data_IF_419938998122
#
_entry.id   IF_419938998122
#
_cell.length_a   1.000
_cell.length_b   1.000
_cell.length_c   1.000
_cell.angle_alpha   90.00
_cell.angle_beta   90.00
_cell.angle_gamma   90.00
#
_symmetry.space_group_name_H-M   'P 1'
#
loop_
_entity.id
_entity.type
_entity.pdbx_description
1 polymer ?
#
# COMPACT_ATOMS: atom_id res chain seq x y z
N UNK A 1 23.60 -14.01 -4.42
CA UNK A 1 23.78 -12.51 -3.49
C UNK A 1 22.27 -12.03 -3.13
N UNK A 2 21.82 -11.43 -2.38
CA UNK A 2 20.75 -10.68 -2.04
C UNK A 2 20.58 -9.77 -2.91
N UNK A 3 19.97 -9.33 -4.00
CA UNK A 3 19.83 -7.82 -4.75
C UNK A 3 19.16 -6.69 -3.55
N UNK A 4 20.27 -5.82 -4.23
CA UNK A 4 20.36 -4.38 -3.72
C UNK A 4 18.38 -3.93 -3.23
N UNK A 5 18.08 -3.91 -3.91
CA UNK A 5 15.84 -4.19 -3.90
C UNK A 5 15.45 -5.09 -2.76
N UNK A 6 16.31 -6.38 -2.58
CA UNK A 6 15.61 -7.16 -0.79
C UNK A 6 16.01 -6.56 -0.11
N UNK A 7 17.40 -5.73 -0.42
CA UNK A 7 17.98 -5.11 1.05
C UNK A 7 16.55 -4.26 1.72
N UNK A 8 16.50 -3.30 0.70
CA UNK A 8 15.96 -1.95 0.79
C UNK A 8 14.40 -2.34 1.18
N UNK A 9 13.86 -3.14 0.13
CA UNK A 9 12.44 -3.81 0.99
C UNK A 9 12.10 -4.60 2.55
N UNK A 10 13.38 -5.29 3.14
CA UNK A 10 13.61 -6.29 4.32
C UNK A 10 13.56 -4.97 5.44
N UNK A 11 14.69 -4.05 5.06
CA UNK A 11 14.86 -2.99 5.71
C UNK A 11 13.47 -1.61 6.07
N UNK A 12 12.68 -1.21 4.83
CA UNK A 12 11.75 -0.71 4.75
C UNK A 12 10.48 -1.49 5.83
N UNK A 13 10.42 -2.58 5.22
CA UNK A 13 9.19 -3.61 6.08
C UNK A 13 9.70 -3.67 7.11
N UNK A 14 10.75 -4.12 7.76
CA UNK A 14 11.14 -3.71 9.50
C UNK A 14 10.97 -2.45 10.14
N UNK A 15 11.43 -1.41 9.65
CA UNK A 15 10.85 -0.31 10.54
C UNK A 15 9.68 0.00 9.88
N UNK A 16 8.94 -0.25 9.57
CA UNK A 16 7.32 -0.36 9.05
C UNK A 16 6.61 -1.15 10.40
N UNK A 17 7.22 -2.50 10.40
CA UNK A 17 6.72 -3.46 11.43
C UNK A 17 6.87 -2.94 12.92
N UNK A 18 8.43 -2.46 13.34
CA UNK A 18 8.72 -2.06 14.71
C UNK A 18 7.60 -0.80 14.82
N UNK A 19 7.60 0.42 14.19
CA UNK A 19 6.70 1.40 14.33
C UNK A 19 5.10 0.84 14.37
N UNK A 20 4.77 0.07 14.09
CA UNK A 20 3.47 -0.31 13.90
C UNK A 20 3.10 -0.93 15.74
N UNK A 21 4.13 -1.91 15.73
CA UNK A 21 3.94 -2.31 17.17
C UNK A 21 4.28 -1.07 18.68
N UNK A 22 4.81 -0.30 17.67
CA UNK A 22 4.77 1.18 18.88
C UNK A 22 3.75 1.33 18.90
N UNK A 23 2.96 2.22 17.57
CA UNK A 23 1.60 2.65 17.91
C UNK A 23 0.60 1.55 18.02
N UNK A 24 0.48 0.03 18.04
CA UNK A 24 -0.19 -0.71 18.83
C UNK A 24 -0.43 -0.76 20.15
N UNK A 25 0.47 -0.37 20.84
CA UNK A 25 0.90 -0.66 22.38
C UNK A 25 0.50 0.74 22.63
N UNK A 26 1.04 2.06 22.36
CA UNK A 26 0.37 3.45 22.50
C UNK A 26 -1.14 3.46 22.17
N UNK A 27 -1.73 2.65 21.44
CA UNK A 27 -3.33 2.82 20.68
C UNK A 27 -4.21 2.11 21.86
N UNK A 28 -2.97 0.71 22.27
CA UNK A 28 -4.30 -0.04 23.08
C UNK A 28 -4.42 0.36 24.41
N UNK A 29 -2.89 1.27 24.94
CA UNK A 29 -3.03 1.85 26.41
C UNK A 29 -4.13 3.12 26.48
N UNK A 30 -4.25 3.81 25.55
CA UNK A 30 -5.37 4.74 25.62
C UNK A 30 -6.52 4.31 25.20
N UNK A 31 -6.70 3.09 24.55
CA UNK A 31 -7.88 2.50 24.69
C UNK A 31 -8.52 2.53 25.94
N UNK A 32 -8.03 1.96 27.09
CA UNK A 32 -7.93 1.49 28.33
C UNK A 32 -8.59 2.98 29.23
N UNK A 33 -7.62 3.92 29.11
CA UNK A 33 -7.69 5.16 29.87
C UNK A 33 -9.10 6.06 29.13
N UNK A 34 -9.22 6.21 28.17
CA UNK A 34 -10.39 7.06 27.52
C UNK A 34 -11.73 6.31 27.34
N UNK A 35 -12.79 7.17 27.97
CA UNK A 35 -14.11 6.88 27.28
C UNK A 35 -14.57 7.10 26.26
N UNK A 36 -15.34 5.85 25.52
CA UNK A 36 -15.55 6.23 24.35
C UNK A 36 -16.62 7.63 24.00
N UNK A 37 -15.68 8.42 23.41
CA UNK A 37 -16.25 9.92 23.12
C UNK A 37 -16.44 9.91 21.56
N UNK A 38 -17.55 10.76 20.99
CA UNK A 38 -16.89 10.93 19.38
C UNK A 38 -15.55 11.95 18.89
N UNK A 39 -14.90 12.55 20.04
CA UNK A 39 -13.30 12.51 19.82
C UNK A 39 -12.11 11.47 19.65
N UNK A 40 -12.77 10.10 20.47
CA UNK A 40 -11.87 9.19 20.70
C UNK A 40 -11.86 8.09 19.45
N UNK A 41 -12.38 8.29 18.26
CA UNK A 41 -12.82 7.17 17.24
C UNK A 41 -11.36 7.22 16.25
N UNK A 42 -10.73 8.23 16.61
CA UNK A 42 -9.19 7.29 15.86
C UNK A 42 -8.58 6.51 16.41
N UNK A 43 -8.91 5.85 17.74
CA UNK A 43 -7.78 5.15 18.45
C UNK A 43 -8.44 3.56 18.01
N UNK A 44 -9.59 3.43 18.29
CA UNK A 44 -9.93 2.40 17.10
C UNK A 44 -9.17 2.11 16.04
N UNK A 45 -9.57 3.20 15.04
CA UNK A 45 -9.05 3.41 13.75
C UNK A 45 -7.21 2.67 13.49
N UNK A 46 -6.58 3.31 14.07
CA UNK A 46 -5.21 3.19 14.79
C UNK A 46 -4.66 1.50 15.19
N UNK A 47 -5.82 1.15 15.98
CA UNK A 47 -4.95 -0.30 16.54
C UNK A 47 -5.63 -0.92 15.22
N UNK A 48 -7.00 -1.21 14.46
CA UNK A 48 -6.90 -1.82 13.09
C UNK A 48 -6.43 -1.47 12.10
N UNK A 49 -5.84 -0.17 12.18
CA UNK A 49 -4.43 -0.38 10.82
C UNK A 49 -3.04 -0.89 10.99
N UNK A 50 -2.83 -0.81 12.62
CA UNK A 50 -1.78 -1.63 13.08
C UNK A 50 -1.46 -2.71 12.91
N UNK A 51 -2.86 -3.81 13.34
CA UNK A 51 -2.84 -4.76 13.13
C UNK A 51 -3.08 -5.20 11.62
N UNK A 52 -3.53 -4.67 10.91
CA UNK A 52 -3.61 -5.11 9.99
C UNK A 52 -2.50 -4.53 8.82
N UNK A 53 -1.71 -4.18 9.50
CA UNK A 53 -0.27 -3.84 8.91
C UNK A 53 1.02 -5.16 9.48
N UNK A 54 1.07 -5.47 10.44
CA UNK A 54 1.35 -6.39 11.22
C UNK A 54 0.82 -7.59 10.79
N UNK A 55 -0.11 -7.84 9.91
CA UNK A 55 -0.91 -9.32 9.20
C UNK A 55 -0.43 -9.33 8.08
N UNK A 56 -0.43 -8.14 7.25
CA UNK A 56 0.32 -7.66 5.91
C UNK A 56 1.17 -8.47 5.52
N UNK A 57 2.26 -7.17 6.31
CA UNK A 57 3.67 -6.66 6.12
C UNK A 57 4.20 -8.01 6.21
N UNK A 58 4.42 -8.73 7.94
CA UNK A 58 4.55 -10.50 7.88
C UNK A 58 4.12 -11.49 6.82
N UNK A 59 3.21 -11.28 6.43
CA UNK A 59 2.35 -12.42 5.13
C UNK A 59 3.59 -11.85 3.93
N UNK A 60 3.66 -10.61 3.49
CA UNK A 60 4.23 -10.99 2.49
C UNK A 60 5.65 -10.66 2.29
N UNK A 61 6.47 -10.90 3.81
CA UNK A 61 7.99 -11.06 4.12
C UNK A 61 8.33 -12.68 4.01
N UNK A 62 7.04 -13.37 5.02
CA UNK A 62 7.41 -14.30 5.55
C UNK A 62 7.01 -15.42 3.87
N UNK A 63 5.73 -15.26 3.04
CA UNK A 63 5.31 -16.15 2.06
C UNK A 63 6.95 -15.88 0.98
N UNK A 64 7.70 -14.48 0.90
CA UNK A 64 8.60 -14.23 0.42
C UNK A 64 9.63 -14.99 0.39
N UNK A 65 9.69 -16.00 1.68
CA UNK A 65 11.52 -17.00 2.15
C UNK A 65 10.90 -18.08 2.21
N UNK A 66 9.47 -18.65 2.39
CA UNK A 66 9.05 -19.91 2.10
C UNK A 66 8.45 -20.63 0.63
N UNK A 67 8.12 -19.40 -0.62
CA UNK A 67 7.70 -20.51 -1.29
C UNK A 67 7.50 -19.27 -2.63
N UNK A 68 8.95 -19.48 -3.19
CA UNK A 68 9.07 -18.40 -4.81
C UNK A 68 8.11 -18.47 -5.72
N UNK A 69 7.54 -18.69 -5.98
CA UNK A 69 6.57 -19.32 -6.83
C UNK A 69 4.42 -19.20 -6.05
N UNK A 70 4.45 -18.30 -5.47
CA UNK A 70 3.26 -18.02 -4.88
C UNK A 70 2.88 -16.98 -5.80
N UNK A 71 1.38 -17.21 -6.29
CA UNK A 71 0.76 -15.78 -6.80
C UNK A 71 0.84 -14.64 -6.10
N UNK A 72 0.74 -14.20 -4.89
CA UNK A 72 1.38 -13.47 -3.49
C UNK A 72 2.39 -12.56 -3.50
N UNK A 73 3.54 -12.96 -4.48
CA UNK A 73 4.12 -12.26 -4.60
C UNK A 73 4.42 -11.68 -6.19
N UNK A 74 3.24 -11.60 -6.64
CA UNK A 74 3.07 -11.00 -7.97
C UNK A 74 3.52 -9.31 -7.61
N UNK A 75 4.09 -8.22 -8.45
CA UNK A 75 4.49 -7.18 -8.64
C UNK A 75 2.93 -6.39 -8.31
N UNK A 76 1.76 -6.64 -8.92
CA UNK A 76 0.79 -6.02 -8.53
C UNK A 76 -0.08 -6.18 -6.79
N UNK A 77 0.04 -7.62 -6.55
CA UNK A 77 -0.43 -7.39 -5.01
C UNK A 77 0.30 -6.38 -4.28
N UNK A 78 1.83 -6.31 -4.21
CA UNK A 78 2.43 -6.13 -3.63
C UNK A 78 2.52 -4.40 -3.37
N UNK A 79 2.28 -4.06 -4.35
CA UNK A 79 1.82 -2.59 -5.06
C UNK A 79 0.68 -2.28 -4.52
N UNK A 80 -0.55 -3.46 -4.78
CA UNK A 80 -1.79 -2.62 -3.99
C UNK A 80 -2.02 -3.07 -2.50
N UNK A 81 -1.07 -3.94 -2.28
CA UNK A 81 -1.27 -4.21 -0.46
C UNK A 81 -0.34 -3.04 0.30
N UNK A 82 1.03 -2.39 -0.38
CA UNK A 82 1.81 -1.42 -0.02
C UNK A 82 0.87 0.10 -0.10
N UNK A 83 0.09 0.27 -1.09
CA UNK A 83 -0.23 1.35 -1.65
C UNK A 83 -1.32 1.11 -0.59
N UNK A 84 -2.40 0.51 -0.38
CA UNK A 84 -3.76 0.46 0.89
C UNK A 84 -2.78 0.67 2.15
N UNK A 85 -1.81 0.19 2.49
CA UNK A 85 -1.72 0.59 3.80
C UNK A 85 -0.66 1.46 4.12
N UNK A 86 -0.17 2.23 2.73
CA UNK A 86 0.48 3.63 3.04
C UNK A 86 -0.77 4.52 2.83
N UNK A 87 -1.70 4.31 2.55
CA UNK A 87 -2.82 5.58 2.38
C UNK A 87 -3.60 5.51 3.84
N UNK A 88 -3.88 3.99 3.93
CA UNK A 88 -4.31 3.97 5.49
C UNK A 88 -3.80 4.94 6.70
N UNK A 89 -2.05 4.31 6.83
CA UNK A 89 -1.85 5.62 7.20
C UNK A 89 -1.53 6.93 7.28
N UNK A 90 -1.83 7.11 6.15
CA UNK A 90 -1.56 8.88 5.18
C UNK A 90 -3.18 9.32 6.25
N UNK A 91 -4.15 8.17 5.85
CA UNK A 91 -5.67 8.76 6.05
C UNK A 91 -5.53 9.07 7.97
N UNK A 92 -4.83 8.25 8.44
CA UNK A 92 -4.83 8.25 9.69
C UNK A 92 -3.83 9.25 10.64
N UNK A 93 -2.68 9.71 9.59
CA UNK A 93 -2.03 10.56 10.10
C UNK A 93 -2.47 12.00 9.63
N UNK A 94 -2.90 12.30 8.94
CA UNK A 94 -4.24 13.51 8.61
C UNK A 94 -5.43 13.74 9.60
N UNK A 95 -5.94 12.37 9.69
CA UNK A 95 -7.16 12.67 10.82
C UNK A 95 -6.93 13.45 12.07
N UNK A 96 -5.42 12.26 12.87
CA UNK A 96 -4.67 12.70 14.12
C UNK A 96 -4.37 14.16 13.85
N UNK A 97 -4.11 14.79 12.74
CA UNK A 97 -3.32 16.01 12.92
C UNK A 97 -4.14 17.02 12.48
N UNK A 98 -5.75 16.66 12.18
CA UNK A 98 -6.59 17.65 12.03
C UNK A 98 -7.74 17.81 12.93
N UNK A 99 -8.01 16.71 14.27
CA UNK A 99 -8.32 16.60 15.45
C UNK A 99 -8.12 17.67 16.22
N UNK A 100 -9.22 18.88 16.37
CA UNK A 100 -9.00 20.35 17.08
C UNK A 100 -8.45 19.95 18.26
N UNK A 101 -7.28 20.65 18.76
CA UNK A 101 -6.60 20.82 19.96
C UNK A 101 -7.70 21.31 20.62
N UNK A 102 -8.75 20.39 21.61
CA UNK A 102 -9.71 20.87 22.22
C UNK A 102 -8.50 21.10 23.48
N UNK A 103 -8.18 22.26 23.41
CA UNK A 103 -7.27 22.81 25.22
C UNK A 103 -8.53 22.40 26.05
N UNK A 104 -8.30 20.86 26.88
CA UNK A 104 -9.17 20.48 28.34
C UNK A 104 -8.76 21.41 28.81
N UNK A 105 -10.05 22.94 28.80
CA UNK A 105 -10.10 23.87 30.24
C UNK A 105 -10.68 22.67 30.92
N UNK A 106 -9.97 22.22 31.73
CA UNK A 106 -10.26 22.42 32.82
C UNK A 106 -10.77 23.07 33.72
N UNK A 107 -12.59 23.06 33.39
CA UNK A 107 -13.00 24.56 34.17
C UNK A 107 -12.64 24.36 35.70
N UNK A 108 -12.04 25.10 36.34
CA UNK A 108 -11.77 25.18 37.58
C UNK A 108 -13.05 25.37 38.11
N UNK A 109 -14.19 24.64 38.62
CA UNK A 109 -15.24 24.93 39.29
C UNK A 109 -14.62 25.65 40.46
N UNK A 110 -15.65 27.12 40.84
CA UNK A 110 -14.54 28.07 41.89
C UNK A 110 -14.68 27.56 42.86
N UNK A 111 -14.49 26.30 43.54
CA UNK A 111 -13.75 26.04 45.08
C UNK A 111 -12.80 25.36 45.35
N UNK A 112 -11.79 26.26 45.58
CA UNK A 112 -10.16 25.52 45.42
C UNK A 112 -10.06 24.51 46.50
N UNK A 113 -10.33 23.41 46.82
CA UNK A 113 -9.87 22.44 47.30
C UNK A 113 -9.50 20.89 46.52
N UNK A 114 -8.01 21.32 46.03
CA UNK A 114 -7.54 20.55 45.53
C UNK A 114 -7.38 18.70 46.08
N UNK A 115 -8.10 17.67 45.68
CA UNK A 115 -7.90 16.91 45.93
C UNK A 115 -7.36 16.23 44.25
N UNK A 116 -6.09 16.04 44.65
CA UNK A 116 -4.81 15.80 43.87
C UNK A 116 -4.96 14.62 43.49
N UNK A 117 -5.86 13.95 42.77
CA UNK A 117 -6.01 12.34 42.24
C UNK A 117 -5.16 11.77 40.90
N UNK A 118 -3.80 11.63 41.88
CA UNK A 118 -2.15 11.98 40.79
C UNK A 118 -2.34 11.03 40.09
N UNK A 119 -3.21 10.65 39.28
CA UNK A 119 -2.91 9.64 38.30
C UNK A 119 -3.35 9.29 36.95
N UNK A 120 -3.41 10.96 36.18
CA UNK A 120 -2.95 11.16 34.66
C UNK A 120 -3.05 12.75 34.32
N UNK A 121 -1.91 13.23 34.06
CA UNK A 121 -1.30 14.51 34.06
C UNK A 121 -1.58 14.78 32.37
N UNK A 122 -2.22 15.89 32.19
CA UNK A 122 -2.97 15.89 30.66
C UNK A 122 -1.53 15.93 29.77
N UNK A 123 -0.27 16.62 30.19
CA UNK A 123 0.90 16.83 29.51
C UNK A 123 1.16 14.88 29.00
N UNK A 124 1.43 14.08 29.96
CA UNK A 124 1.52 12.79 29.06
C UNK A 124 0.87 12.21 27.89
N UNK A 125 -0.93 12.66 28.23
CA UNK A 125 -1.74 12.18 27.09
C UNK A 125 -1.07 13.09 26.10
N UNK A 126 -1.09 14.47 25.30
CA UNK A 126 -0.44 15.30 24.13
C UNK A 126 0.80 14.46 24.24
N UNK A 127 1.66 13.97 24.69
CA UNK A 127 2.98 13.33 24.46
C UNK A 127 2.62 12.43 23.94
N UNK A 128 1.83 11.33 24.45
CA UNK A 128 1.65 9.55 23.61
C UNK A 128 0.73 10.31 22.01
N UNK A 129 -0.04 11.13 22.30
CA UNK A 129 -0.89 12.00 21.31
C UNK A 129 -0.52 11.85 19.72
N UNK A 130 0.92 12.98 20.27
CA UNK A 130 2.00 13.17 19.06
C UNK A 130 3.31 12.40 18.79
N UNK A 131 3.44 11.61 19.65
CA UNK A 131 3.98 10.47 19.47
C UNK A 131 3.22 9.15 18.04
N UNK A 132 2.11 8.67 18.36
CA UNK A 132 1.55 8.18 17.93
C UNK A 132 1.08 8.95 16.32
N UNK A 133 0.85 9.85 16.43
CA UNK A 133 0.74 11.21 15.16
C UNK A 133 2.03 11.18 14.32
N UNK A 134 2.64 10.75 14.85
CA UNK A 134 4.72 11.24 13.87
C UNK A 134 4.78 9.72 13.38
N UNK A 135 4.93 8.67 14.23
CA UNK A 135 4.73 7.21 14.05
C UNK A 135 4.09 7.03 12.48
N UNK A 136 2.77 7.27 12.51
CA UNK A 136 1.83 7.24 11.64
C UNK A 136 2.10 7.56 10.15
N UNK A 137 2.30 9.00 10.31
CA UNK A 137 3.16 10.05 9.05
C UNK A 137 4.38 9.37 8.57
N UNK A 138 4.92 9.07 9.67
CA UNK A 138 6.76 8.56 9.44
C UNK A 138 6.30 6.66 8.30
N UNK A 139 5.30 5.78 8.76
CA UNK A 139 4.65 4.91 8.37
C UNK A 139 4.62 5.33 6.75
N UNK A 140 3.45 6.13 6.41
CA UNK A 140 2.48 6.68 5.48
C UNK A 140 3.90 7.03 4.39
N UNK A 141 4.88 8.01 4.55
CA UNK A 141 5.88 8.17 4.10
C UNK A 141 6.71 7.22 3.33
N UNK A 142 7.26 6.50 4.27
CA UNK A 142 7.90 4.69 4.01
C UNK A 142 7.33 4.15 2.99
N UNK A 143 6.45 3.60 3.45
CA UNK A 143 5.27 2.56 2.46
C UNK A 143 4.90 3.53 0.95
N UNK A 144 4.37 4.73 1.25
CA UNK A 144 4.30 5.51 -0.33
C UNK A 144 5.43 5.92 -0.92
N UNK A 145 6.35 6.47 -0.63
CA UNK A 145 7.66 6.28 -1.21
C UNK A 145 8.12 4.72 -1.66
N UNK A 146 7.97 4.00 -0.82
CA UNK A 146 8.04 2.56 -1.21
C UNK A 146 7.18 1.95 -3.02
N UNK A 147 6.11 2.69 -2.19
CA UNK A 147 5.07 2.06 -3.65
C UNK A 147 5.44 3.15 -4.99
N UNK A 148 5.81 4.08 -4.61
CA UNK A 148 6.21 4.95 -5.96
C UNK A 148 7.21 4.24 -6.51
N UNK A 149 8.45 4.07 -6.23
CA UNK A 149 9.53 3.59 -6.42
C UNK A 149 9.32 2.25 -6.87
N UNK A 150 8.38 1.25 -6.88
CA UNK A 150 8.10 0.32 -7.07
C UNK A 150 7.30 0.23 -8.58
N UNK A 151 6.30 1.70 -8.57
CA UNK A 151 5.34 1.84 -9.49
C UNK A 151 6.16 2.65 -10.87
N UNK A 152 7.38 3.39 -10.24
CA UNK A 152 8.07 3.51 -11.40
C UNK A 152 8.81 2.75 -12.01
N UNK A 153 9.51 2.01 -11.25
CA UNK A 153 10.60 0.76 -11.82
C UNK A 153 9.32 -0.24 -12.68
N UNK A 154 8.44 -0.17 -12.20
CA UNK A 154 7.65 -1.29 -13.04
C UNK A 154 6.82 -0.42 -14.66
N UNK A 155 6.75 0.97 -13.98
CA UNK A 155 6.30 1.40 -15.37
C UNK A 155 7.41 1.76 -16.35
N UNK A 156 8.75 2.07 -15.78
CA UNK A 156 9.89 1.86 -16.64
C UNK A 156 9.75 1.19 -17.59
N UNK A 157 9.97 -0.35 -16.63
CA UNK A 157 9.88 -1.37 -17.21
C UNK A 157 8.85 -2.14 -18.18
N UNK A 158 7.52 -1.42 -18.26
CA UNK A 158 6.71 -1.98 -18.79
C UNK A 158 6.98 -1.21 -20.38
N UNK A 159 7.16 0.48 -19.90
CA UNK A 159 7.55 0.74 -21.53
C UNK A 159 8.63 0.65 -22.24
N UNK A 160 9.47 0.13 -21.61
CA UNK A 160 10.72 -1.00 -22.82
C UNK A 160 10.36 -1.86 -23.10
N UNK A 161 8.85 -3.05 -23.39
CA UNK A 161 8.60 -3.35 -23.73
C UNK A 161 8.80 -4.91 -23.28
N UNK A 162 8.83 -4.91 -21.57
CA UNK A 162 8.26 -6.22 -20.87
C UNK A 162 7.26 -5.98 -20.45
N UNK A 163 6.35 -6.62 -20.68
CA UNK A 163 4.68 -7.14 -20.56
C UNK A 163 4.72 -7.83 -19.33
N UNK A 164 5.58 -8.84 -19.31
CA UNK A 164 5.69 -9.91 -17.92
C UNK A 164 5.91 -9.23 -16.77
N UNK A 165 6.45 -8.49 -16.44
CA UNK A 165 6.72 -7.35 -14.95
C UNK A 165 6.14 -7.24 -14.27
N UNK A 166 4.44 -7.43 -14.64
CA UNK A 166 3.60 -7.93 -13.31
C UNK A 166 3.27 -8.57 -12.46
N UNK A 167 3.09 -10.00 -13.72
CA UNK A 167 3.39 -11.24 -12.90
C UNK A 167 4.72 -11.83 -12.34
N UNK A 168 5.79 -10.93 -12.69
CA UNK A 168 6.52 -11.80 -12.30
C UNK A 168 6.91 -11.61 -10.55
N UNK A 169 8.12 -12.30 -9.64
CA UNK A 169 8.31 -12.04 -8.31
C UNK A 169 9.05 -10.63 -8.19
N UNK A 170 8.50 -9.93 -7.12
CA UNK A 170 9.45 -8.45 -7.34
C UNK A 170 10.41 -8.56 -6.52
N UNK A 171 11.01 -10.39 -6.12
CA UNK A 171 12.21 -10.79 -5.56
C UNK A 171 13.23 -10.94 -6.23
N UNK A 172 12.40 -11.82 -7.49
CA UNK A 172 13.35 -12.15 -9.18
C UNK A 172 13.99 -11.34 -9.56
N UNK A 173 12.91 -10.48 -10.04
CA UNK A 173 13.23 -9.44 -11.50
C UNK A 173 14.29 -8.75 -11.09
N UNK A 174 15.24 -8.70 -11.72
CA UNK A 174 16.44 -7.80 -12.33
C UNK A 174 16.02 -6.67 -12.31
N UNK A 175 15.74 -5.87 -11.47
CA UNK A 175 15.64 -4.52 -11.60
C UNK A 175 16.10 -3.50 -12.07
N UNK A 176 17.90 -3.57 -12.02
CA UNK A 176 18.93 -2.77 -12.13
C UNK A 176 19.67 -3.53 -13.48
N UNK A 177 19.53 -4.90 -13.69
CA UNK A 177 19.69 -5.74 -14.97
C UNK A 177 19.19 -6.01 -16.19
N UNK A 178 19.76 -6.39 -17.36
CA UNK A 178 19.01 -6.76 -18.16
C UNK A 178 18.19 -8.34 -17.68
N UNK A 179 17.35 -8.68 -18.15
CA UNK A 179 16.84 -9.73 -17.84
C UNK A 179 17.14 -11.04 -18.50
N UNK A 180 17.30 -12.01 -17.49
CA UNK A 180 18.18 -13.08 -18.53
C UNK A 180 17.40 -13.97 -18.99
N UNK A 181 17.06 -14.11 -20.58
CA UNK A 181 16.10 -14.40 -21.23
C UNK A 181 15.27 -13.63 -22.13
N UNK A 182 14.76 -12.40 -21.50
CA UNK A 182 13.65 -11.91 -22.66
C UNK A 182 14.48 -10.93 -23.62
N UNK A 183 14.79 -11.36 -24.81
CA UNK A 183 15.21 -10.73 -25.90
C UNK A 183 14.32 -9.02 -26.00
N UNK A 184 14.54 -8.45 -26.03
CA UNK A 184 13.65 -7.35 -26.41
C UNK A 184 12.81 -7.61 -27.84
N UNK A 185 11.83 -7.76 -27.43
CA UNK A 185 10.84 -7.68 -28.59
C UNK A 185 10.76 -6.19 -29.23
N UNK A 186 11.52 -5.65 -30.39
CA UNK A 186 11.91 -4.47 -31.18
C UNK A 186 13.40 -3.77 -31.09
N UNK A 187 14.00 -4.67 -30.65
CA UNK A 187 15.48 -4.38 -30.60
C UNK A 187 16.36 -4.98 -32.01
N UNK A 188 16.88 -4.83 -32.81
CA UNK A 188 17.55 -5.85 -33.87
C UNK A 188 19.20 -5.30 -32.82
N UNK A 189 19.69 -6.59 -32.76
CA UNK A 189 21.22 -6.59 -31.79
C UNK A 189 22.20 -6.11 -31.87
N UNK A 190 22.41 -5.43 -30.85
CA UNK A 190 24.09 -4.81 -30.81
C UNK A 190 24.93 -5.65 -29.99
N UNK A 191 25.08 -6.66 -30.41
CA UNK A 191 25.94 -7.93 -29.78
C UNK A 191 26.17 -9.01 -30.88
N UNK A 192 25.57 -9.59 -32.11
CA UNK A 192 26.57 -10.45 -32.73
C UNK A 192 27.09 -9.74 -34.08
N UNK A 193 28.48 -9.20 -33.95
CA UNK A 193 28.88 -8.69 -34.90
C UNK A 193 29.48 -9.72 -35.63
N UNK A 194 28.97 -10.53 -36.84
CA UNK A 194 29.60 -11.59 -37.61
C UNK A 194 31.52 -11.68 -37.37
N UNK A 195 31.91 -12.65 -37.24
CA UNK A 195 33.11 -12.71 -37.81
C UNK A 195 33.60 -12.20 -38.93
N UNK A 196 34.89 -11.45 -39.55
CA UNK A 196 35.32 -10.74 -40.22
C UNK A 196 34.85 -11.73 -42.00
N UNK A 197 34.22 -11.77 -42.44
CA UNK A 197 34.17 -12.64 -43.57
C UNK A 197 35.36 -11.89 -44.31
N UNK A 198 36.23 -12.74 -44.77
CA UNK A 198 37.44 -12.47 -45.89
C UNK A 198 36.41 -12.66 -47.08
N UNK A 199 36.09 -12.10 -47.66
CA UNK A 199 35.77 -11.61 -49.05
C UNK A 199 36.55 -12.98 -50.07
N UNK A 200 36.92 -14.09 -50.22
CA UNK A 200 37.28 -14.83 -51.05
C UNK A 200 36.33 -14.26 -52.49
N UNK A 201 36.52 -13.48 -53.57
CA UNK A 201 35.61 -13.82 -54.64
C UNK A 201 35.78 -15.15 -55.86
N UNK A 202 34.67 -15.81 -56.22
CA UNK A 202 34.82 -16.32 -57.25
C UNK A 202 33.36 -16.45 -57.94
N UNK A 203 33.48 -15.88 -59.20
CA UNK A 203 32.34 -15.85 -59.81
C UNK A 203 31.75 -17.10 -60.17
N UNK A 204 30.76 -17.31 -60.73
CA UNK A 204 29.84 -18.58 -61.40
C UNK A 204 28.47 -18.68 -60.97
N UNK A 205 27.70 -18.79 -62.26
CA UNK A 205 26.99 -18.61 -63.32
C UNK A 205 25.46 -19.60 -62.50
N UNK A 206 24.55 -18.76 -62.91
CA UNK A 206 23.16 -18.79 -63.64
C UNK A 206 22.14 -19.90 -63.09
N UNK A 207 20.51 -19.67 -63.47
CA UNK A 207 19.99 -20.85 -64.01
C UNK A 207 18.88 -21.93 -62.53
N UNK A 208 17.82 -21.65 -62.63
CA UNK A 208 16.83 -21.27 -63.01
C UNK A 208 15.10 -22.45 -63.03
N UNK A 209 14.14 -21.34 -63.11
CA UNK A 209 13.20 -21.98 -62.83
C UNK A 209 11.74 -22.38 -61.87
N UNK A 210 10.57 -21.43 -61.64
CA UNK A 210 9.26 -21.59 -61.92
C UNK A 210 8.84 -22.09 -60.21
N UNK A 211 7.67 -21.67 -60.58
CA UNK A 211 6.63 -22.44 -59.88
C UNK A 211 5.58 -21.33 -58.95
N UNK A 212 4.58 -20.76 -59.06
CA UNK A 212 3.04 -20.78 -58.27
C UNK A 212 2.50 -21.11 -57.03
N UNK A 213 2.13 -20.63 -56.46
CA UNK A 213 0.51 -20.54 -55.98
C UNK A 213 0.30 -19.54 -55.30
N UNK A 214 -0.70 -18.61 -55.25
CA UNK A 214 -2.15 -18.89 -55.78
C UNK A 214 -2.95 -18.72 -53.96
N UNK A 215 -3.53 -17.28 -53.48
CA UNK A 215 -4.98 -16.56 -53.00
C UNK A 215 -5.42 -17.13 -51.98
N UNK A 216 -5.72 -17.12 -50.76
CA UNK A 216 -6.77 -17.19 -49.94
C UNK A 216 -7.30 -16.05 -48.64
N UNK A 217 -8.22 -16.24 -48.69
CA UNK A 217 -8.82 -15.05 -48.38
C UNK A 217 -10.26 -15.27 -47.01
N UNK A 218 -10.13 -14.28 -46.15
CA UNK A 218 -11.56 -13.92 -45.00
C UNK A 218 -11.51 -14.81 -43.84
N UNK A 219 -12.17 -14.29 -42.80
CA UNK A 219 -12.88 -13.08 -42.87
C UNK A 219 -12.75 -12.48 -41.34
N UNK A 220 -13.32 -11.20 -41.75
CA UNK A 220 -13.88 -10.30 -40.44
C UNK A 220 -14.91 -10.90 -39.66
N UNK A 221 -15.11 -10.76 -38.15
CA UNK A 221 -16.23 -10.47 -37.26
C UNK A 221 -15.92 -9.87 -35.98
N UNK A 222 -16.67 -8.43 -36.18
CA UNK A 222 -17.85 -8.55 -35.21
C UNK A 222 -17.80 -9.02 -33.71
N UNK A 223 -17.89 -8.25 -32.88
CA UNK A 223 -18.84 -7.16 -32.09
C UNK A 223 -19.06 -7.99 -31.07
N UNK A 224 -19.40 -7.31 -29.67
CA UNK A 224 -20.46 -7.11 -28.41
C UNK A 224 -19.68 -6.47 -27.58
N UNK A 225 -20.71 -5.70 -27.61
CA UNK A 225 -20.85 -4.44 -26.48
C UNK A 225 -21.95 -5.09 -25.66
N UNK A 226 -21.45 -4.86 -23.72
CA UNK A 226 -22.32 -5.55 -22.74
C UNK A 226 -22.40 -4.70 -21.58
N UNK A 227 -23.02 -3.63 -22.06
CA UNK A 227 -23.97 -3.34 -20.67
C UNK A 227 -23.57 -2.37 -18.95
N UNK A 228 -23.50 -1.48 -19.48
CA UNK A 228 -23.49 -0.98 -18.07
C UNK A 228 -24.65 -0.72 -17.54
N UNK A 229 -24.84 -1.16 -16.23
CA UNK A 229 -26.06 -1.28 -15.11
C UNK A 229 -25.80 0.18 -14.78
N UNK A 230 -26.88 1.45 -14.64
CA UNK A 230 -26.72 2.44 -13.70
C UNK A 230 -26.68 1.85 -12.33
N UNK A 231 -25.78 2.10 -10.99
CA UNK A 231 -26.15 1.93 -9.62
C UNK A 231 -26.93 2.85 -9.58
N UNK A 232 -28.07 2.15 -8.75
CA UNK A 232 -28.75 3.32 -7.57
C UNK A 232 -28.15 4.24 -6.93
N UNK A 233 -28.18 5.61 -7.05
CA UNK A 233 -27.85 6.31 -5.67
C UNK A 233 -28.57 5.67 -4.71
N UNK A 234 -28.18 5.05 -3.52
CA UNK A 234 -28.54 4.63 -1.86
C UNK A 234 -28.56 5.75 -0.99
N UNK A 235 -29.23 6.26 -0.58
CA UNK A 235 -29.51 7.92 -0.12
C UNK A 235 -29.16 6.88 1.52
N UNK A 236 -28.27 7.31 2.45
CA UNK A 236 -28.08 7.82 4.06
C UNK A 236 -29.40 8.20 4.62
N UNK A 237 -29.92 7.09 5.06
CA UNK A 237 -30.71 7.86 6.08
C UNK A 237 -29.76 7.66 7.66
N UNK A 238 -29.19 8.63 8.25
CA UNK A 238 -29.11 9.06 9.43
C UNK A 238 -30.29 8.62 10.35
N UNK A 239 -30.43 7.31 11.41
CA UNK A 239 -31.32 7.19 12.25
C UNK A 239 -31.06 7.66 13.62
N UNK A 240 -31.74 8.76 13.82
CA UNK A 240 -31.33 9.68 14.88
C UNK A 240 -31.92 8.80 15.85
N UNK A 241 -31.58 8.46 17.06
CA UNK A 241 -32.06 7.28 18.14
C UNK A 241 -31.92 8.91 19.30
N UNK A 242 -33.02 9.64 19.97
CA UNK A 242 -32.96 10.14 20.76
C UNK A 242 -32.47 9.76 22.26
N UNK A 243 -31.85 10.40 23.03
CA UNK A 243 -31.44 9.89 24.35
C UNK A 243 -32.70 9.61 25.42
N UNK A 244 -32.97 8.29 25.77
CA UNK A 244 -34.02 8.19 26.85
C UNK A 244 -33.84 9.55 28.02
N UNK A 245 -35.36 10.32 27.88
CA UNK A 245 -35.70 11.19 28.66
C UNK A 245 -35.03 10.73 30.33
N UNK A 246 -34.47 11.69 31.03
CA UNK A 246 -33.46 11.74 32.24
C UNK A 246 -34.98 11.80 33.00
N UNK A 247 -35.55 10.41 33.23
CA UNK A 247 -36.86 10.15 33.93
C UNK A 247 -36.50 11.46 35.54
N UNK A 248 -37.28 12.24 36.14
CA UNK A 248 -37.38 13.07 36.66
C UNK A 248 -36.97 12.74 38.13
N UNK A 249 -35.86 12.74 38.70
CA UNK A 249 -35.62 12.62 40.36
C UNK A 249 -36.10 13.55 41.05
N UNK A 250 -37.68 14.08 41.22
CA UNK A 250 -38.16 14.97 41.83
C UNK A 250 -38.23 14.36 42.99
N UNK A 251 -38.02 14.83 43.98
CA UNK A 251 -38.10 14.72 45.28
C UNK A 251 -39.01 13.90 46.26
N UNK A 252 -37.74 13.55 47.09
CA UNK A 252 -38.52 13.16 48.57
C UNK A 252 -37.37 13.31 49.79
N UNK A 253 -37.61 14.57 50.42
CA UNK A 253 -37.12 15.28 51.93
C UNK A 253 -38.51 15.01 52.42
N UNK A 254 -37.88 14.08 53.59
CA UNK A 254 -38.54 13.70 54.74
C UNK A 254 -37.93 13.10 55.28
#
# INVERSE_FOLDING_TARGET
>A
MLSVFNIIRISIFSAVIAWSLIVLGLSAHLNTILIANEYTRFIPLAIFIAVLTLLIIPALLVFGFIRRQFMLQQVRLELAFTGLLGLLWFILGIYTATSPDTEVECDFDGDGTFEESDEFSTDTFYAQFHAVEAFAIFNAILLLIYFFLLLLLSLRQHRAGYTEVWREPTTTYPWFGVPSGMEPKGGAPLTDLPPPVLSKGKFGKSSTKDGQVLSGSLPSTEGSESGEKPMKAGGHYIIYIPPPAAAAQTAARR
#
